data_IF_778517951857
#
_entry.id   IF_778517951857
#
_cell.length_a   1.000
_cell.length_b   1.000
_cell.length_c   1.000
_cell.angle_alpha   90.00
_cell.angle_beta   90.00
_cell.angle_gamma   90.00
#
_symmetry.space_group_name_H-M   'P 1'
#
loop_
_entity.id
_entity.type
_entity.pdbx_description
1 polymer ?
#
# COMPACT_ATOMS: atom_id res chain seq x y z
N UNK A 1 16.92 -18.82 8.00
CA UNK A 1 15.44 -18.10 6.87
C UNK A 1 15.45 -17.08 8.02
N UNK A 2 14.62 -15.67 7.81
CA UNK A 2 14.58 -14.53 8.08
C UNK A 2 12.82 -14.65 9.46
N UNK A 3 12.71 -14.45 10.30
CA UNK A 3 12.17 -14.91 11.10
C UNK A 3 10.66 -13.36 11.96
N UNK A 4 9.92 -13.97 11.72
CA UNK A 4 8.96 -13.08 12.00
C UNK A 4 9.38 -11.53 13.55
N UNK A 5 9.10 -10.47 13.59
CA UNK A 5 9.68 -10.02 14.56
C UNK A 5 8.68 -9.69 15.82
N UNK A 6 9.25 -9.62 17.15
CA UNK A 6 8.32 -9.58 18.09
C UNK A 6 9.52 -9.07 19.16
N UNK A 7 8.70 -8.09 19.85
CA UNK A 7 9.24 -7.34 21.73
C UNK A 7 10.41 -6.70 21.03
N UNK A 8 11.58 -6.66 21.16
CA UNK A 8 12.91 -6.00 21.20
C UNK A 8 12.96 -5.56 20.10
N UNK A 9 12.77 -6.47 19.17
CA UNK A 9 13.60 -6.89 17.27
C UNK A 9 12.50 -5.49 16.97
N UNK A 10 11.36 -5.36 17.17
CA UNK A 10 10.62 -4.65 16.65
C UNK A 10 10.89 -3.11 16.61
N UNK A 11 11.17 -2.74 17.49
CA UNK A 11 12.35 -1.26 17.75
C UNK A 11 13.44 -1.47 17.22
N UNK A 12 14.36 -1.76 17.30
CA UNK A 12 15.88 -2.47 16.75
C UNK A 12 15.78 -2.26 15.31
N UNK A 13 14.36 -2.85 14.77
CA UNK A 13 14.22 -2.78 13.02
C UNK A 13 13.93 -1.66 12.91
N UNK A 14 12.74 -0.61 13.38
CA UNK A 14 12.28 0.39 13.27
C UNK A 14 13.38 1.41 12.95
N UNK A 15 13.86 1.13 14.27
CA UNK A 15 15.28 2.22 14.61
C UNK A 15 16.14 2.47 13.15
N UNK A 16 16.37 1.15 12.37
CA UNK A 16 17.52 0.70 11.43
C UNK A 16 16.98 1.00 10.35
N UNK A 17 15.56 1.01 9.84
CA UNK A 17 14.86 1.56 9.34
C UNK A 17 14.72 2.99 9.22
N UNK A 18 14.79 3.97 10.24
CA UNK A 18 14.27 4.84 10.43
C UNK A 18 15.61 6.06 9.99
N UNK A 19 16.48 5.31 10.19
CA UNK A 19 18.28 5.61 9.67
C UNK A 19 17.79 5.59 8.85
N UNK A 20 18.10 4.47 7.90
CA UNK A 20 18.20 3.90 6.40
C UNK A 20 17.33 5.09 5.28
N UNK A 21 15.77 5.40 5.76
CA UNK A 21 14.97 5.69 5.23
C UNK A 21 15.18 7.33 5.50
N UNK A 22 15.81 8.11 6.51
CA UNK A 22 15.98 9.62 7.06
C UNK A 22 17.53 9.44 6.27
N UNK A 23 18.45 9.08 6.26
CA UNK A 23 19.84 9.34 5.71
C UNK A 23 19.66 9.47 4.28
N UNK A 24 18.54 9.04 3.04
CA UNK A 24 18.55 8.34 2.05
C UNK A 24 17.16 8.99 1.63
N UNK A 25 16.41 10.23 2.17
CA UNK A 25 15.65 10.40 1.95
C UNK A 25 15.55 11.29 0.59
N UNK A 26 17.15 11.72 0.25
CA UNK A 26 17.34 12.93 -0.86
C UNK A 26 16.91 11.92 -2.74
N UNK A 27 16.74 10.31 -2.22
CA UNK A 27 17.22 9.70 -3.58
C UNK A 27 15.91 9.23 -3.79
N UNK A 28 14.67 8.75 -2.77
CA UNK A 28 13.61 8.29 -2.48
C UNK A 28 12.17 9.58 -2.69
N UNK A 29 12.23 10.50 -1.90
CA UNK A 29 11.31 11.45 -1.79
C UNK A 29 10.90 12.28 -3.60
N UNK A 30 12.21 12.60 -4.09
CA UNK A 30 11.80 13.38 -5.16
C UNK A 30 11.11 12.14 -6.41
N UNK A 31 10.33 12.51 -6.87
CA UNK A 31 9.53 11.63 -7.80
C UNK A 31 10.32 11.73 -9.58
N UNK A 32 10.24 10.91 -10.22
CA UNK A 32 11.13 11.22 -11.20
C UNK A 32 9.97 11.62 -12.33
N UNK A 33 8.69 11.17 -11.90
CA UNK A 33 7.39 11.79 -13.06
C UNK A 33 7.53 13.31 -12.96
N UNK A 34 7.53 13.84 -11.66
CA UNK A 34 6.90 15.34 -11.94
C UNK A 34 8.76 16.75 -11.44
N UNK A 35 9.63 15.80 -11.24
CA UNK A 35 10.62 16.41 -11.53
C UNK A 35 11.66 16.03 -12.88
N UNK A 36 12.39 17.15 -13.37
CA UNK A 36 12.92 17.15 -14.55
C UNK A 36 14.28 16.42 -14.73
N UNK A 37 14.90 17.21 -13.15
CA UNK A 37 16.02 17.12 -12.91
C UNK A 37 15.53 16.75 -11.17
N UNK A 38 16.72 15.67 -10.87
CA UNK A 38 16.80 15.30 -9.46
C UNK A 38 17.89 15.29 -8.34
N UNK A 39 18.12 16.18 -7.77
CA UNK A 39 19.18 17.06 -6.99
C UNK A 39 20.36 15.58 -6.79
N UNK A 40 20.18 14.83 -6.61
CA UNK A 40 21.04 13.23 -5.85
C UNK A 40 21.75 12.94 -7.57
N UNK A 41 21.53 13.07 -8.75
CA UNK A 41 21.84 13.00 -9.73
C UNK A 41 23.52 13.87 -10.37
N UNK A 42 23.83 14.93 -9.27
CA UNK A 42 24.84 15.87 -9.16
C UNK A 42 25.59 15.06 -8.03
N UNK A 43 25.56 13.77 -7.19
CA UNK A 43 26.16 13.37 -6.17
C UNK A 43 26.51 11.86 -6.79
N UNK A 44 25.78 11.48 -7.83
CA UNK A 44 26.16 10.00 -8.17
C UNK A 44 25.60 10.19 -9.95
N UNK A 45 26.52 10.93 -10.13
CA UNK A 45 26.62 11.50 -12.15
C UNK A 45 26.62 9.89 -12.60
N UNK A 46 27.08 9.13 -12.78
CA UNK A 46 27.34 7.39 -13.31
C UNK A 46 25.92 7.01 -13.20
N UNK A 47 25.44 6.77 -11.86
CA UNK A 47 24.29 6.56 -11.93
C UNK A 47 23.21 7.07 -12.86
N UNK A 48 23.15 7.76 -12.66
CA UNK A 48 21.99 8.78 -13.04
C UNK A 48 22.34 8.85 -14.30
N UNK A 49 23.91 8.94 -15.09
CA UNK A 49 24.06 8.66 -16.52
C UNK A 49 23.36 7.39 -17.04
N UNK A 50 23.42 6.16 -16.23
CA UNK A 50 22.98 4.79 -16.96
C UNK A 50 21.94 4.60 -16.66
N UNK A 51 21.25 5.21 -16.00
CA UNK A 51 19.88 5.41 -15.28
C UNK A 51 18.83 6.25 -16.58
N UNK A 52 19.25 7.26 -17.05
CA UNK A 52 18.79 8.19 -17.96
C UNK A 52 18.74 7.66 -19.31
N UNK A 53 19.95 6.92 -20.03
CA UNK A 53 20.48 6.05 -21.36
C UNK A 53 19.44 4.76 -21.60
N UNK A 54 19.59 4.43 -20.18
CA UNK A 54 18.32 2.98 -20.38
C UNK A 54 16.95 3.35 -20.95
N UNK A 55 17.02 2.04 -21.90
CA UNK A 55 15.17 1.87 -22.28
C UNK A 55 14.55 1.33 -21.63
N UNK A 56 13.07 2.07 -22.12
CA UNK A 56 11.52 1.77 -21.53
C UNK A 56 12.03 -0.04 -21.32
N UNK A 57 12.44 -0.36 -22.42
CA UNK A 57 12.75 -2.56 -22.40
C UNK A 57 13.24 -3.12 -21.18
N UNK A 58 14.44 -2.01 -21.00
CA UNK A 58 15.71 -2.75 -19.86
C UNK A 58 14.57 -2.07 -18.50
N UNK A 59 13.90 -0.87 -18.45
CA UNK A 59 13.12 -0.36 -17.22
C UNK A 59 11.78 -1.66 -16.69
N UNK A 60 11.30 -2.27 -17.47
CA UNK A 60 10.62 -3.43 -17.63
C UNK A 60 10.75 -5.15 -17.29
N UNK A 61 12.33 -4.74 -17.70
CA UNK A 61 13.30 -6.55 -17.33
C UNK A 61 13.75 -6.22 -16.07
N UNK A 62 14.11 -7.61 -15.46
CA UNK A 62 15.04 -7.78 -14.34
C UNK A 62 16.32 -7.49 -14.61
N UNK A 63 16.89 -6.60 -13.59
CA UNK A 63 18.36 -6.22 -13.68
C UNK A 63 19.05 -7.14 -12.49
N UNK A 64 19.85 -7.40 -12.54
CA UNK A 64 21.01 -7.80 -11.42
C UNK A 64 21.53 -5.78 -10.58
N UNK A 65 20.95 -6.25 -9.53
CA UNK A 65 21.24 -5.03 -8.82
C UNK A 65 23.09 -4.67 -8.59
N UNK A 66 23.76 -5.78 -8.63
CA UNK A 66 25.22 -5.42 -9.27
C UNK A 66 25.89 -5.07 -9.93
N UNK A 67 24.89 -5.06 -11.01
CA UNK A 67 25.56 -4.98 -12.69
C UNK A 67 25.22 -2.94 -12.90
N UNK A 68 24.64 -2.35 -12.01
CA UNK A 68 24.30 -1.36 -11.94
C UNK A 68 25.82 -0.21 -11.31
N UNK A 69 25.74 1.45 -11.67
CA UNK A 69 26.92 1.70 -10.96
C UNK A 69 26.45 1.66 -9.35
N UNK A 70 27.64 2.03 -8.40
CA UNK A 70 27.42 3.15 -7.10
C UNK A 70 26.75 4.15 -7.32
N UNK A 71 25.55 4.15 -6.00
CA UNK A 71 25.48 3.78 -4.90
C UNK A 71 24.52 2.38 -4.81
N UNK A 72 23.93 1.84 -6.08
CA UNK A 72 22.65 1.45 -6.12
C UNK A 72 23.04 -0.16 -5.74
N UNK A 73 24.31 -1.18 -5.79
CA UNK A 73 24.12 -2.17 -5.42
C UNK A 73 24.03 -2.11 -3.81
N UNK A 74 25.02 -1.85 -2.99
CA UNK A 74 24.91 -0.86 -1.93
C UNK A 74 23.58 -0.55 -1.30
N UNK A 75 22.60 0.17 -1.69
CA UNK A 75 21.11 0.22 -1.24
C UNK A 75 20.81 -1.16 -1.44
N UNK A 76 20.11 -1.66 -2.92
CA UNK A 76 19.58 -2.77 -2.88
C UNK A 76 19.75 -3.53 -1.75
N UNK A 77 21.37 -4.03 -1.45
CA UNK A 77 21.65 -5.02 -0.61
C UNK A 77 21.02 -4.60 0.92
N UNK A 78 21.23 -3.28 1.40
CA UNK A 78 20.70 -2.62 2.64
C UNK A 78 19.02 -2.83 2.61
N UNK A 79 18.73 -2.70 1.59
CA UNK A 79 17.17 -2.00 1.66
C UNK A 79 16.42 -3.75 1.52
N UNK A 80 17.41 -5.01 1.33
CA UNK A 80 16.77 -6.06 1.04
C UNK A 80 17.41 -6.85 2.42
N UNK A 81 18.06 -6.61 3.06
CA UNK A 81 18.43 -6.62 4.51
C UNK A 81 17.04 -6.41 5.58
N UNK A 82 17.48 -5.11 5.31
CA UNK A 82 16.45 -4.15 6.37
C UNK A 82 14.85 -4.80 6.23
N UNK A 83 14.42 -5.03 4.87
CA UNK A 83 13.04 -5.52 4.20
C UNK A 83 12.67 -7.37 4.66
N UNK A 84 14.11 -8.12 5.22
CA UNK A 84 13.88 -9.60 5.37
C UNK A 84 13.15 -10.02 6.36
N UNK A 85 11.28 -10.35 6.21
CA UNK A 85 10.88 -10.52 7.43
C UNK A 85 10.47 -11.56 7.11
N UNK A 86 10.49 -12.90 7.70
CA UNK A 86 9.79 -14.00 8.09
C UNK A 86 8.28 -14.18 8.09
N UNK A 87 7.54 -15.32 7.83
CA UNK A 87 6.01 -15.92 8.04
C UNK A 87 6.08 -15.69 9.42
N UNK A 88 4.53 -15.52 9.63
CA UNK A 88 3.95 -15.88 10.96
C UNK A 88 3.66 -17.02 11.23
N UNK A 89 3.69 -17.90 12.58
CA UNK A 89 3.09 -19.18 13.02
C UNK A 89 2.05 -19.26 12.36
N UNK A 90 1.75 -20.64 11.86
CA UNK A 90 0.65 -21.11 11.40
C UNK A 90 0.01 -21.92 11.87
N UNK A 91 -1.49 -21.75 12.41
CA UNK A 91 -1.80 -23.01 13.18
C UNK A 91 -3.03 -23.69 11.85
N UNK A 92 -3.29 -24.81 12.56
CA UNK A 92 -4.65 -25.69 11.43
C UNK A 92 -6.02 -25.07 11.58
N UNK A 93 -6.04 -24.60 10.41
CA UNK A 93 -7.40 -24.11 10.23
C UNK A 93 -7.90 -25.32 10.33
N UNK A 94 -9.32 -25.38 10.68
CA UNK A 94 -11.10 -26.57 10.30
C UNK A 94 -10.69 -26.36 8.90
N UNK A 95 -11.63 -27.33 8.52
CA UNK A 95 -12.15 -27.32 6.79
C UNK A 95 -13.17 -26.37 6.84
N UNK A 96 -12.96 -25.32 5.78
CA UNK A 96 -13.79 -24.39 5.53
C UNK A 96 -15.46 -25.07 5.47
N UNK A 97 -16.04 -24.33 6.05
CA UNK A 97 -17.92 -24.75 5.86
C UNK A 97 -17.67 -24.91 4.17
N UNK A 98 -19.16 -26.11 3.92
CA UNK A 98 -19.40 -26.36 2.45
C UNK A 98 -19.42 -25.07 1.66
N UNK A 99 -18.74 -24.94 0.51
CA UNK A 99 -18.84 -23.46 -0.61
C UNK A 99 -19.24 -22.10 -0.10
N UNK A 100 -18.00 -21.59 1.03
CA UNK A 100 -17.70 -20.45 1.55
C UNK A 100 -16.99 -19.66 0.14
N UNK A 101 -16.09 -20.44 -0.40
CA UNK A 101 -15.41 -19.85 -1.88
C UNK A 101 -16.02 -19.78 -2.51
N UNK A 102 -17.67 -20.11 -2.84
CA UNK A 102 -18.81 -19.74 -3.79
C UNK A 102 -18.64 -18.25 -4.54
N UNK A 103 -18.73 -17.88 -4.87
CA UNK A 103 -18.51 -16.40 -5.91
C UNK A 103 -17.47 -15.80 -5.30
N UNK A 104 -16.50 -16.04 -4.30
CA UNK A 104 -15.54 -14.98 -4.16
C UNK A 104 -14.55 -15.26 -5.37
N UNK A 105 -13.81 -14.42 -5.26
CA UNK A 105 -12.52 -14.78 -6.60
C UNK A 105 -11.52 -14.78 -6.20
N UNK A 106 -10.84 -16.27 -6.91
CA UNK A 106 -10.01 -16.97 -6.22
C UNK A 106 -8.55 -16.87 -5.44
N UNK A 107 -8.43 -15.72 -5.72
CA UNK A 107 -7.11 -14.94 -5.68
C UNK A 107 -7.31 -14.43 -4.34
N UNK A 108 -8.65 -13.37 -4.28
CA UNK A 108 -9.47 -13.36 -2.30
C UNK A 108 -9.26 -14.38 -1.79
N UNK A 109 -9.81 -15.51 -1.96
CA UNK A 109 -10.29 -16.62 -1.34
C UNK A 109 -9.01 -16.89 -0.58
N UNK A 110 -7.81 -17.43 -1.42
CA UNK A 110 -6.21 -17.97 -0.87
C UNK A 110 -5.46 -16.63 -0.23
N UNK A 111 -6.18 -15.18 -0.17
CA UNK A 111 -5.36 -14.45 1.28
C UNK A 111 -6.39 -14.71 2.06
N UNK A 112 -8.00 -15.27 1.88
CA UNK A 112 -8.43 -15.18 3.23
C UNK A 112 -7.76 -16.05 4.20
N UNK A 113 -7.64 -17.61 3.66
CA UNK A 113 -7.50 -18.62 3.90
C UNK A 113 -5.95 -18.57 4.40
N UNK A 114 -5.10 -17.84 4.03
CA UNK A 114 -3.64 -17.42 4.38
C UNK A 114 -3.59 -16.65 5.51
N UNK A 115 -4.45 -15.51 5.94
CA UNK A 115 -4.47 -14.88 6.11
C UNK A 115 -5.46 -15.39 8.08
N UNK A 116 -6.27 -16.29 7.67
CA UNK A 116 -6.75 -17.00 8.65
C UNK A 116 -6.12 -18.34 9.54
N UNK A 117 -5.34 -18.61 8.44
CA UNK A 117 -3.97 -19.95 9.31
C UNK A 117 -2.84 -19.39 10.41
N UNK A 118 -3.21 -17.97 10.16
CA UNK A 118 -1.82 -17.15 10.97
C UNK A 118 -2.63 -17.12 12.54
N UNK A 119 -3.78 -17.31 12.67
CA UNK A 119 -4.49 -16.58 13.97
C UNK A 119 -4.38 -17.68 14.88
N UNK A 120 -3.02 -17.83 15.27
CA UNK A 120 -2.87 -18.46 16.47
C UNK A 120 -2.96 -17.51 17.41
N UNK A 121 -3.95 -17.53 18.49
CA UNK A 121 -4.46 -16.82 19.36
C UNK A 121 -4.02 -18.11 20.31
N UNK A 122 -3.31 -17.32 21.65
CA UNK A 122 -3.49 -18.15 23.01
C UNK A 122 -4.34 -18.35 23.30
N UNK A 123 -5.78 -17.68 23.62
CA UNK A 123 -6.68 -17.74 23.58
C UNK A 123 -7.51 -18.20 22.86
N UNK A 124 -8.87 -18.76 22.71
CA UNK A 124 -9.48 -19.05 21.51
C UNK A 124 -10.64 -18.40 22.08
N UNK A 125 -10.83 -17.44 20.42
CA UNK A 125 -12.13 -16.44 20.15
C UNK A 125 -13.48 -16.61 20.63
N UNK A 126 -14.40 -16.05 21.08
CA UNK A 126 -15.66 -16.36 21.10
C UNK A 126 -16.63 -15.34 20.51
N UNK A 127 -16.12 -14.36 20.09
CA UNK A 127 -16.54 -12.88 19.70
C UNK A 127 -15.74 -12.53 18.42
N UNK A 128 -16.24 -12.66 17.46
CA UNK A 128 -15.42 -12.26 16.44
C UNK A 128 -15.71 -10.89 16.03
N UNK A 129 -15.13 -9.82 15.46
CA UNK A 129 -15.64 -8.61 14.89
C UNK A 129 -14.94 -8.28 13.68
N UNK A 130 -15.12 -8.49 12.30
CA UNK A 130 -14.63 -8.31 11.12
C UNK A 130 -14.64 -6.66 10.63
N UNK A 131 -13.57 -6.11 10.49
CA UNK A 131 -13.76 -4.64 10.21
C UNK A 131 -14.04 -4.28 8.70
N UNK A 132 -14.25 -3.38 9.03
CA UNK A 132 -14.41 -2.74 7.32
C UNK A 132 -14.60 -4.14 6.25
N UNK A 133 -15.73 -4.87 6.79
CA UNK A 133 -15.75 -6.80 5.95
C UNK A 133 -16.09 -6.79 4.80
N UNK A 134 -16.70 -5.86 4.22
CA UNK A 134 -17.01 -6.02 3.00
C UNK A 134 -18.71 -7.08 2.98
N UNK A 135 -17.90 -7.74 1.80
CA UNK A 135 -19.65 -9.15 2.40
C UNK A 135 -19.15 -10.03 3.96
N UNK A 136 -18.40 -9.52 4.73
CA UNK A 136 -18.10 -10.88 5.27
C UNK A 136 -17.49 -11.88 5.12
N UNK A 137 -16.76 -12.16 4.07
CA UNK A 137 -16.19 -13.88 3.50
C UNK A 137 -15.21 -13.73 4.53
N UNK A 138 -14.17 -13.00 5.29
CA UNK A 138 -12.97 -13.47 6.15
C UNK A 138 -13.89 -13.77 7.36
N UNK A 139 -14.36 -12.61 8.07
CA UNK A 139 -15.30 -13.27 9.40
C UNK A 139 -16.02 -14.92 9.60
N UNK A 140 -16.76 -14.78 8.05
CA UNK A 140 -17.63 -16.71 7.93
C UNK A 140 -16.35 -17.57 7.63
N UNK A 141 -15.23 -17.55 7.61
CA UNK A 141 -14.07 -18.42 7.43
C UNK A 141 -14.14 -18.57 9.05
N UNK A 142 -14.09 -17.50 9.93
CA UNK A 142 -13.19 -17.72 10.90
C UNK A 142 -14.29 -18.50 11.93
N UNK A 143 -15.79 -18.13 11.51
CA UNK A 143 -16.62 -18.71 12.44
C UNK A 143 -16.77 -20.19 12.91
N UNK A 144 -16.94 -20.52 14.03
CA UNK A 144 -17.12 -22.35 14.04
C UNK A 144 -18.08 -21.71 15.26
N UNK A 145 -18.65 -23.29 15.30
CA UNK A 145 -19.92 -23.76 16.05
C UNK A 145 -19.52 -22.96 17.63
N UNK A 146 -20.78 -22.33 18.33
CA UNK A 146 -20.83 -21.59 19.24
C UNK A 146 -20.15 -20.07 19.27
N UNK A 147 -18.79 -19.99 18.57
CA UNK A 147 -18.95 -18.53 18.31
C UNK A 147 -20.59 -17.46 18.16
N UNK A 148 -19.46 -16.25 18.09
CA UNK A 148 -20.45 -15.20 17.27
C UNK A 148 -19.65 -14.44 16.34
N UNK A 149 -20.15 -13.53 15.44
CA UNK A 149 -19.95 -12.61 14.56
C UNK A 149 -20.13 -11.52 14.08
N UNK A 150 -19.52 -10.65 14.58
CA UNK A 150 -20.15 -8.91 13.60
C UNK A 150 -19.29 -8.68 12.86
N UNK A 151 -19.99 -7.75 11.63
CA UNK A 151 -19.21 -7.41 10.39
C UNK A 151 -19.65 -6.09 10.55
N UNK A 152 -18.57 -5.26 10.62
CA UNK A 152 -19.02 -3.81 9.95
C UNK A 152 -18.36 -3.19 8.76
N UNK A 153 -19.77 -2.72 8.15
CA UNK A 153 -19.55 -1.97 6.70
C UNK A 153 -19.94 -0.66 6.56
N UNK A 154 -19.46 -0.11 5.75
CA UNK A 154 -20.14 1.37 5.44
C UNK A 154 -20.96 1.42 4.04
N UNK A 155 -20.86 0.36 3.28
CA UNK A 155 -21.45 0.18 2.42
C UNK A 155 -22.81 -0.71 2.78
N UNK A 156 -24.00 0.13 2.08
CA UNK A 156 -25.12 -0.67 2.33
C UNK A 156 -25.58 -1.91 1.76
N UNK A 157 -24.75 -2.03 0.36
CA UNK A 157 -25.34 -2.93 -1.48
C UNK A 157 -24.23 -4.32 -0.48
N UNK A 158 -23.44 -3.86 0.13
CA UNK A 158 -22.67 -5.16 0.86
C UNK A 158 -22.83 -5.70 2.07
N UNK A 159 -22.80 -4.80 3.01
CA UNK A 159 -23.79 -5.37 4.26
C UNK A 159 -24.84 -6.66 3.72
N UNK A 160 -26.35 -5.95 2.77
CA UNK A 160 -27.11 -6.62 2.14
C UNK A 160 -26.81 -7.93 1.36
N UNK A 161 -25.84 -7.99 1.18
CA UNK A 161 -24.90 -9.49 0.14
C UNK A 161 -24.59 -9.94 1.15
N UNK A 162 -23.87 -9.31 2.32
CA UNK A 162 -23.68 -9.78 3.18
C UNK A 162 -24.84 -10.69 4.21
N UNK A 163 -25.30 -10.51 4.64
CA UNK A 163 -25.87 -10.74 5.12
C UNK A 163 -27.31 -11.79 4.68
N UNK A 164 -27.41 -11.73 3.22
CA UNK A 164 -27.84 -12.73 2.17
C UNK A 164 -27.03 -13.72 2.25
N UNK A 165 -25.71 -13.99 2.22
CA UNK A 165 -24.62 -15.20 1.79
C UNK A 165 -24.53 -15.76 3.53
N UNK A 166 -24.92 -15.26 4.67
CA UNK A 166 -24.66 -15.41 6.10
C UNK A 166 -26.08 -16.03 6.03
N UNK A 167 -26.97 -15.75 5.63
CA UNK A 167 -28.32 -16.29 5.49
C UNK A 167 -28.07 -18.08 4.80
N UNK A 168 -28.07 -17.50 3.88
CA UNK A 168 -27.65 -19.13 2.60
C UNK A 168 -27.11 -19.89 3.10
N UNK A 169 -25.99 -19.54 3.73
CA UNK A 169 -25.27 -20.95 5.04
C UNK A 169 -25.85 -21.04 6.18
N UNK A 170 -26.40 -20.62 6.79
CA UNK A 170 -26.93 -20.52 8.03
C UNK A 170 -26.53 -20.27 9.23
N UNK A 171 -25.26 -19.31 8.74
CA UNK A 171 -24.21 -18.95 9.85
C UNK A 171 -25.01 -17.92 10.59
N UNK A 172 -24.89 -17.40 12.29
CA UNK A 172 -25.01 -16.59 12.90
C UNK A 172 -24.56 -15.21 12.85
N UNK A 173 -24.54 -14.38 12.01
CA UNK A 173 -23.62 -13.21 11.23
C UNK A 173 -24.46 -12.16 11.98
N UNK A 174 -24.09 -11.28 12.04
CA UNK A 174 -24.67 -10.12 12.41
C UNK A 174 -23.78 -9.01 11.42
N UNK A 175 -24.45 -8.41 10.56
CA UNK A 175 -24.12 -7.28 9.61
C UNK A 175 -24.46 -6.25 9.89
N UNK A 176 -23.46 -5.20 10.07
CA UNK A 176 -23.88 -3.58 10.70
C UNK A 176 -23.19 -2.87 9.46
N UNK A 177 -24.59 -1.97 9.23
CA UNK A 177 -24.18 -0.81 8.16
C UNK A 177 -23.65 0.47 9.00
N UNK A 178 -22.46 0.42 9.23
CA UNK A 178 -21.32 1.84 10.19
C UNK A 178 -20.41 1.67 9.18
N UNK A 179 -20.26 3.56 9.90
CA UNK A 179 -18.95 4.37 9.36
C UNK A 179 -18.11 3.95 10.84
N UNK A 180 -16.91 3.11 10.07
CA UNK A 180 -15.99 3.16 11.48
C UNK A 180 -15.15 4.48 11.82
N UNK A 181 -15.29 5.07 10.96
CA UNK A 181 -14.65 6.57 11.34
C UNK A 181 -15.48 6.93 12.05
N UNK A 182 -16.87 6.99 12.56
CA UNK A 182 -17.94 7.72 13.78
C UNK A 182 -17.99 7.42 14.66
N UNK A 183 -17.82 8.04 15.64
CA UNK A 183 -18.25 7.68 16.88
C UNK A 183 -18.66 6.51 17.84
N UNK A 184 -19.66 6.35 16.74
CA UNK A 184 -20.51 4.96 17.39
C UNK A 184 -19.95 3.58 17.36
N UNK A 185 -18.61 3.93 16.76
CA UNK A 185 -17.93 2.61 16.07
C UNK A 185 -17.30 1.72 17.54
N UNK A 186 -17.36 2.18 18.29
CA UNK A 186 -16.57 2.40 19.83
C UNK A 186 -17.54 1.12 20.24
N UNK A 187 -18.83 0.94 20.27
CA UNK A 187 -19.81 0.27 20.78
C UNK A 187 -19.88 -1.16 20.80
N UNK A 188 -18.90 -1.40 19.46
CA UNK A 188 -19.05 -2.84 18.51
C UNK A 188 -17.58 -3.08 19.34
N UNK A 189 -16.16 -2.54 19.71
CA UNK A 189 -15.54 -3.22 20.60
C UNK A 189 -15.90 -3.38 21.98
N UNK A 190 -15.01 -4.23 22.64
CA UNK A 190 -15.06 -4.17 24.14
C UNK A 190 -13.94 -5.69 24.26
N UNK A 191 -13.54 -5.79 25.62
CA UNK A 191 -12.73 -6.79 26.33
C UNK A 191 -13.27 -8.12 26.01
N UNK A 192 -13.90 -8.71 25.68
CA UNK A 192 -14.36 -10.50 24.51
C UNK A 192 -14.60 -10.41 23.56
N UNK A 193 -13.97 -9.12 22.49
CA UNK A 193 -14.23 -9.40 21.40
C UNK A 193 -12.80 -9.48 20.44
N UNK A 194 -12.30 -10.32 19.59
CA UNK A 194 -11.25 -10.64 19.08
C UNK A 194 -12.02 -9.90 17.39
N UNK A 195 -10.68 -9.36 16.77
CA UNK A 195 -11.23 -7.91 15.94
C UNK A 195 -9.67 -8.37 14.93
N UNK A 196 -10.32 -8.50 13.74
CA UNK A 196 -9.63 -8.98 12.26
C UNK A 196 -10.07 -7.65 11.49
N UNK A 197 -8.93 -7.19 10.43
CA UNK A 197 -8.65 -6.44 9.83
C UNK A 197 -8.19 -7.15 8.30
N UNK A 198 -8.26 -7.32 7.19
CA UNK A 198 -7.90 -8.00 6.09
C UNK A 198 -8.22 -6.82 5.25
N UNK A 199 -7.21 -6.09 5.04
CA UNK A 199 -7.62 -4.62 3.99
C UNK A 199 -8.14 -3.68 4.47
N UNK A 200 -8.15 -3.28 5.24
CA UNK A 200 -8.71 -2.10 6.01
C UNK A 200 -7.62 -0.97 5.44
N UNK A 201 -8.00 0.03 5.62
CA UNK A 201 -7.12 1.14 3.60
C UNK A 201 -7.02 2.64 5.19
N UNK A 202 -5.52 2.83 5.58
CA UNK A 202 -5.21 3.99 5.89
C UNK A 202 -5.92 4.42 7.08
N UNK A 203 -6.34 5.49 7.36
CA UNK A 203 -7.15 5.80 8.52
C UNK A 203 -8.22 5.15 9.55
N UNK A 204 -8.70 3.91 8.62
CA UNK A 204 -10.02 3.13 8.73
C UNK A 204 -9.16 1.87 9.97
N UNK A 205 -7.43 1.39 9.34
CA UNK A 205 -7.22 0.64 10.25
C UNK A 205 -6.48 1.10 11.77
N UNK A 206 -6.07 2.62 11.61
CA UNK A 206 -5.54 3.57 12.60
C UNK A 206 -6.37 3.65 13.51
N UNK A 207 -7.90 3.81 12.76
CA UNK A 207 -8.45 4.12 14.01
C UNK A 207 -9.19 2.86 14.62
N UNK A 208 -9.31 1.76 14.11
CA UNK A 208 -9.48 0.13 14.48
C UNK A 208 -8.49 0.24 15.77
N UNK A 209 -6.58 0.37 15.22
CA UNK A 209 -5.94 0.37 16.62
C UNK A 209 -6.02 0.91 18.00
N UNK A 210 -6.32 2.19 17.69
CA UNK A 210 -6.89 3.34 18.94
C UNK A 210 -8.11 2.74 19.68
N UNK A 211 -8.92 2.56 18.65
CA UNK A 211 -10.14 1.97 19.32
C UNK A 211 -10.47 0.41 20.14
N UNK A 212 -9.36 -0.44 19.42
CA UNK A 212 -9.30 -1.41 20.17
C UNK A 212 -8.35 -1.63 21.26
N UNK A 213 -7.78 -1.15 21.43
CA UNK A 213 -6.91 -0.46 22.71
C UNK A 213 -7.67 0.14 23.99
N UNK A 214 -8.08 1.02 23.72
CA UNK A 214 -8.77 2.05 24.62
C UNK A 214 -9.99 1.07 25.04
N UNK A 215 -10.84 -0.06 24.35
CA UNK A 215 -12.11 -1.09 24.58
C UNK A 215 -10.86 -2.14 25.32
N UNK A 216 -9.87 -2.19 25.65
CA UNK A 216 -9.35 -3.41 25.89
C UNK A 216 -9.61 -4.56 25.00
N UNK A 217 -9.64 -4.73 23.74
CA UNK A 217 -10.07 -5.62 22.76
C UNK A 217 -8.73 -6.87 23.26
N UNK A 218 -8.67 -8.23 23.67
CA UNK A 218 -7.66 -9.02 23.92
C UNK A 218 -6.88 -9.66 22.65
N UNK A 219 -7.39 -9.62 21.59
CA UNK A 219 -6.78 -9.75 20.37
C UNK A 219 -7.31 -9.13 19.48
N UNK A 220 -5.87 -8.83 18.22
CA UNK A 220 -6.10 -8.16 17.01
C UNK A 220 -5.05 -8.62 16.03
N UNK A 221 -5.82 -8.95 14.76
CA UNK A 221 -4.95 -9.56 13.14
C UNK A 221 -5.33 -8.14 12.38
N UNK A 222 -4.35 -7.98 12.14
CA UNK A 222 -4.75 -6.59 11.03
C UNK A 222 -3.71 -6.70 9.86
N UNK A 223 -3.64 -6.86 8.62
CA UNK A 223 -2.81 -6.28 7.51
C UNK A 223 -3.19 -5.23 7.31
N UNK A 224 -2.40 -3.91 7.45
CA UNK A 224 -2.68 -3.18 6.96
C UNK A 224 -2.14 -2.60 5.43
N UNK A 225 -2.86 -1.68 5.03
CA UNK A 225 -2.55 -1.69 3.29
C UNK A 225 -3.29 -0.15 3.19
N UNK A 226 -2.82 0.91 2.12
CA UNK A 226 -3.17 1.96 1.41
C UNK A 226 -2.78 2.80 2.24
N UNK A 227 -1.80 2.90 3.08
CA UNK A 227 -1.26 3.80 3.94
C UNK A 227 -1.44 5.54 3.68
N UNK A 228 -1.70 5.63 2.50
CA UNK A 228 -1.83 7.13 1.57
C UNK A 228 -3.23 7.26 2.35
N UNK A 229 -4.22 6.56 2.73
CA UNK A 229 -5.45 6.85 2.57
C UNK A 229 -5.96 7.82 4.19
N UNK A 230 -5.09 8.54 4.21
CA UNK A 230 -5.83 9.41 5.05
C UNK A 230 -6.24 10.39 4.74
N UNK A 231 -6.62 11.42 6.31
CA UNK A 231 -7.44 12.58 5.91
C UNK A 231 -6.52 13.94 5.88
N UNK A 232 -5.20 13.44 6.57
CA UNK A 232 -4.45 14.87 6.66
C UNK A 232 -3.06 14.80 5.68
N UNK A 233 -2.79 16.02 5.58
CA UNK A 233 -1.97 16.26 4.21
C UNK A 233 -0.54 15.39 4.73
N UNK A 234 -0.20 15.41 5.89
CA UNK A 234 0.78 14.46 6.70
C UNK A 234 0.24 13.57 6.92
N UNK A 235 1.45 12.60 6.84
CA UNK A 235 1.58 11.21 8.20
C UNK A 235 1.70 11.64 9.34
N UNK A 236 1.06 10.92 10.37
CA UNK A 236 0.42 11.43 11.91
C UNK A 236 0.99 10.33 12.55
N UNK A 237 2.57 9.61 13.16
CA UNK A 237 2.88 8.83 13.89
C UNK A 237 2.06 8.58 14.80
N UNK A 238 2.09 6.56 15.16
CA UNK A 238 1.05 6.23 16.40
C UNK A 238 2.05 6.07 17.60
N UNK A 239 3.27 5.66 17.40
CA UNK A 239 4.20 4.90 18.28
C UNK A 239 5.32 6.38 18.45
N UNK A 240 6.05 6.36 19.75
CA UNK A 240 6.76 7.18 20.37
C UNK A 240 7.99 7.08 19.63
N UNK A 241 8.49 6.42 19.54
CA UNK A 241 9.49 5.95 18.42
C UNK A 241 9.48 6.65 17.35
N UNK A 242 8.12 6.64 16.67
CA UNK A 242 8.07 7.21 15.17
C UNK A 242 7.50 8.33 15.00
N UNK A 243 7.08 9.24 16.37
CA UNK A 243 7.00 10.72 16.62
C UNK A 243 8.02 11.38 17.16
N UNK A 244 8.80 10.87 17.53
CA UNK A 244 10.72 11.27 17.55
C UNK A 244 11.27 10.99 16.47
N UNK A 245 11.34 10.58 15.43
CA UNK A 245 11.54 10.46 14.12
C UNK A 245 11.58 11.64 13.35
N UNK A 246 12.84 11.82 12.44
CA UNK A 246 12.96 13.46 11.88
C UNK A 246 12.44 12.97 10.22
N UNK A 247 11.49 11.68 10.40
CA UNK A 247 11.39 11.30 8.83
C UNK A 247 9.93 12.13 8.86
N UNK A 248 9.36 13.08 8.04
CA UNK A 248 7.92 13.36 7.70
C UNK A 248 7.63 13.28 6.42
N UNK A 249 6.48 12.83 6.32
CA UNK A 249 6.16 11.68 5.49
C UNK A 249 4.77 12.73 4.77
N UNK A 250 4.99 13.01 3.30
CA UNK A 250 3.34 13.35 2.60
C UNK A 250 2.86 12.31 2.31
N UNK A 251 1.53 12.84 1.67
CA UNK A 251 0.59 11.59 0.95
C UNK A 251 1.34 11.25 0.01
N UNK A 252 2.07 12.38 -1.12
CA UNK A 252 3.39 11.33 -2.17
C UNK A 252 4.02 10.07 -2.13
N UNK A 253 4.26 10.43 -0.25
CA UNK A 253 5.41 9.69 0.35
C UNK A 253 4.97 8.15 0.56
N UNK A 254 3.75 8.37 1.08
CA UNK A 254 2.72 7.46 1.46
C UNK A 254 2.70 6.76 0.52
N UNK A 255 2.81 7.08 -0.77
CA UNK A 255 2.48 6.88 -2.03
C UNK A 255 3.11 5.44 -2.83
N UNK A 256 4.18 5.49 -2.25
CA UNK A 256 5.08 4.72 -2.73
C UNK A 256 5.26 3.18 -2.22
N UNK A 257 4.95 2.92 -1.31
CA UNK A 257 4.71 1.46 -0.92
C UNK A 257 3.50 0.67 -1.92
N UNK A 258 2.84 1.60 -2.14
CA UNK A 258 1.23 1.44 -3.40
C UNK A 258 2.00 1.20 -4.89
N UNK A 259 3.57 2.00 -5.15
CA UNK A 259 3.62 1.32 -6.41
C UNK A 259 3.78 0.53 -6.98
N UNK A 260 3.82 -1.08 -6.14
CA UNK A 260 3.95 -1.88 -6.69
C UNK A 260 3.06 -2.56 -8.01
N UNK A 261 3.59 -2.81 -8.83
CA UNK A 261 2.55 -2.89 -10.39
C UNK A 261 1.91 -4.86 -10.16
N UNK A 262 0.67 -4.72 -9.48
CA UNK A 262 0.37 -5.73 -10.38
C UNK A 262 0.64 -6.37 -11.24
N UNK A 263 0.58 -7.82 -11.27
CA UNK A 263 0.66 -8.18 -13.16
C UNK A 263 -0.27 -7.82 -13.70
N UNK A 264 -0.32 -7.06 -14.37
CA UNK A 264 -1.18 -6.48 -15.54
C UNK A 264 -1.42 -7.21 -16.93
N UNK A 265 -2.29 -7.86 -17.55
CA UNK A 265 -2.07 -8.31 -18.93
C UNK A 265 -1.27 -7.36 -19.65
N UNK A 266 -0.84 -7.33 -20.48
CA UNK A 266 0.07 -6.63 -21.81
C UNK A 266 -0.76 -5.51 -22.06
N UNK A 267 -2.01 -5.68 -22.58
CA UNK A 267 -2.67 -4.33 -22.89
C UNK A 267 -3.36 -3.31 -21.66
N UNK A 268 -3.19 -4.14 -20.34
CA UNK A 268 -3.60 -2.80 -19.58
C UNK A 268 -2.29 -1.95 -19.42
N UNK A 269 -0.75 -2.93 -19.35
CA UNK A 269 0.40 -2.48 -19.44
C UNK A 269 0.86 -1.15 -20.63
N UNK A 270 0.32 -1.60 -21.87
CA UNK A 270 0.04 -0.47 -22.66
C UNK A 270 -0.66 0.64 -23.03
N UNK A 271 -1.51 0.12 -22.10
CA UNK A 271 -2.75 1.81 -22.11
C UNK A 271 -1.86 2.22 -21.06
N UNK A 272 -1.69 2.09 -19.84
CA UNK A 272 -0.95 2.47 -18.80
C UNK A 272 0.40 3.51 -19.29
N UNK A 273 1.01 2.97 -20.17
CA UNK A 273 2.55 3.28 -20.49
C UNK A 273 1.37 4.36 -21.72
N UNK A 274 0.86 4.13 -22.26
CA UNK A 274 0.38 5.48 -23.74
C UNK A 274 -0.18 6.43 -22.48
N UNK A 275 -1.09 6.11 -21.51
CA UNK A 275 -1.71 7.72 -20.64
C UNK A 275 -0.16 8.05 -19.89
N UNK A 276 0.89 7.10 -19.25
CA UNK A 276 1.99 8.13 -18.54
C UNK A 276 2.70 8.72 -20.06
N UNK A 277 3.54 8.56 -21.03
CA UNK A 277 3.95 8.98 -21.77
C UNK A 277 3.25 10.11 -22.53
N UNK A 278 1.91 10.82 -22.70
CA UNK A 278 1.24 11.46 -23.20
C UNK A 278 1.01 12.50 -22.53
N UNK A 279 0.73 12.16 -20.83
CA UNK A 279 0.88 12.76 -19.92
C UNK A 279 2.40 13.71 -19.76
N UNK A 280 3.51 13.05 -19.50
CA UNK A 280 5.23 14.06 -19.38
C UNK A 280 5.08 14.41 -20.67
N UNK A 281 4.83 14.09 -22.25
CA UNK A 281 4.38 15.15 -23.31
C UNK A 281 3.73 16.36 -22.99
N UNK A 282 2.80 16.18 -22.46
CA UNK A 282 2.10 17.43 -21.77
C UNK A 282 2.97 18.20 -20.91
N UNK A 283 3.41 17.40 -19.93
CA UNK A 283 4.17 18.14 -18.83
C UNK A 283 5.26 18.65 -19.29
N UNK A 284 5.98 18.76 -20.46
CA UNK A 284 7.05 19.21 -21.09
C UNK A 284 6.55 20.51 -22.14
N UNK A 285 5.29 19.87 -22.84
CA UNK A 285 4.34 21.63 -23.44
C UNK A 285 3.96 22.34 -22.41
N UNK A 286 3.80 22.13 -21.42
CA UNK A 286 3.14 23.06 -20.19
C UNK A 286 4.28 24.20 -19.72
N UNK A 287 5.41 23.23 -19.35
CA UNK A 287 6.52 23.77 -18.58
C UNK A 287 7.29 24.83 -19.51
N UNK A 288 7.13 24.59 -20.87
CA UNK A 288 7.63 25.50 -21.98
C UNK A 288 6.70 26.49 -22.19
N UNK A 289 4.98 26.05 -22.28
CA UNK A 289 4.47 27.54 -22.39
C UNK A 289 4.14 28.22 -21.34
N UNK A 290 4.57 27.99 -20.38
CA UNK A 290 4.14 28.65 -19.33
C UNK A 290 5.50 29.04 -18.43
N UNK A 291 6.81 28.97 -18.99
CA UNK A 291 8.18 29.26 -18.62
C UNK A 291 8.20 28.86 -17.27
N UNK A 292 8.30 27.44 -16.86
CA UNK A 292 8.69 27.62 -15.46
C UNK A 292 9.02 25.84 -15.48
N UNK A 293 9.61 25.68 -14.60
CA UNK A 293 10.00 24.22 -14.14
C UNK A 293 8.87 23.33 -13.21
N UNK A 294 7.93 24.15 -13.10
CA UNK A 294 6.84 22.93 -11.95
C UNK A 294 6.04 22.40 -12.98
N UNK A 295 5.86 20.71 -12.56
CA UNK A 295 4.63 19.91 -12.74
C UNK A 295 3.16 20.36 -12.56
N UNK A 296 2.46 20.59 -13.41
CA UNK A 296 1.14 20.82 -13.75
C UNK A 296 0.37 19.81 -13.30
N UNK A 297 -0.25 19.19 -12.45
CA UNK A 297 -1.29 18.16 -11.99
C UNK A 297 -2.35 18.34 -12.67
N UNK A 298 -2.36 16.98 -13.23
CA UNK A 298 -3.88 16.82 -14.41
C UNK A 298 -5.03 16.02 -13.74
N UNK A 299 -5.97 16.09 -14.22
CA UNK A 299 -6.98 15.12 -13.70
C UNK A 299 -7.12 13.90 -14.20
N UNK A 300 -7.69 13.13 -13.47
CA UNK A 300 -7.83 11.49 -13.74
C UNK A 300 -8.86 11.50 -15.16
N UNK A 301 -8.21 10.90 -16.08
CA UNK A 301 -8.08 10.98 -17.43
C UNK A 301 -9.49 9.99 -18.32
N UNK A 302 -10.36 9.32 -18.84
CA UNK A 302 -11.18 8.54 -19.20
C UNK A 302 -10.37 7.93 -20.34
N UNK A 303 -10.23 6.53 -20.07
CA UNK A 303 -9.39 5.74 -21.06
C UNK A 303 -9.24 5.90 -23.13
N UNK A 304 -11.17 5.99 -23.14
CA UNK A 304 -11.18 7.01 -24.37
C UNK A 304 -10.36 8.22 -24.61
N UNK A 305 -9.55 9.00 -23.97
CA UNK A 305 -8.66 9.69 -24.27
C UNK A 305 -8.12 9.64 -24.89
N UNK A 306 -7.00 8.34 -24.88
CA UNK A 306 -6.02 7.81 -25.30
C UNK A 306 -6.27 7.18 -26.97
N UNK A 307 -7.00 7.18 -27.03
CA UNK A 307 -8.03 6.98 -28.69
C UNK A 307 -7.59 8.40 -29.45
N UNK A 308 -7.71 9.59 -28.60
CA UNK A 308 -7.36 11.14 -29.62
C UNK A 308 -6.09 11.27 -30.20
N UNK A 309 -5.70 12.01 -31.11
CA UNK A 309 -4.86 12.29 -31.65
C UNK A 309 -3.74 12.95 -30.42
N UNK A 310 -2.49 12.98 -30.52
CA UNK A 310 -1.64 13.26 -29.05
C UNK A 310 -1.84 14.86 -29.16
N UNK A 311 -2.17 15.70 -30.52
CA UNK A 311 -2.58 17.44 -30.41
C UNK A 311 -3.65 17.32 -30.07
N UNK A 312 -4.70 16.53 -30.42
CA UNK A 312 -6.17 16.85 -29.35
C UNK A 312 -6.09 16.54 -28.06
N UNK A 313 -5.39 15.83 -27.78
CA UNK A 313 -5.69 15.00 -26.60
C UNK A 313 -5.12 16.51 -25.32
N UNK A 314 -3.51 16.69 -25.89
CA UNK A 314 -2.95 18.31 -25.50
C UNK A 314 -3.72 19.32 -25.41
N UNK A 315 -4.27 19.73 -26.34
CA UNK A 315 -5.46 21.07 -26.76
C UNK A 315 -6.49 20.92 -25.66
N UNK A 316 -6.99 19.68 -25.77
CA UNK A 316 -8.06 19.21 -24.82
C UNK A 316 -7.68 19.31 -22.85
N UNK A 317 -6.77 18.93 -22.57
CA UNK A 317 -5.92 18.99 -21.62
C UNK A 317 -5.82 20.27 -21.20
N UNK A 318 -4.75 21.13 -22.20
CA UNK A 318 -5.06 22.52 -21.79
C UNK A 318 -5.90 23.73 -21.92
N UNK A 319 -7.19 23.01 -22.45
CA UNK A 319 -8.59 24.02 -21.99
C UNK A 319 -8.80 23.24 -20.60
N UNK A 320 -8.76 22.44 -20.35
CA UNK A 320 -9.59 21.57 -18.47
C UNK A 320 -8.44 22.32 -17.61
N UNK A 321 -7.22 22.75 -18.08
CA UNK A 321 -5.87 23.64 -17.06
C UNK A 321 -5.84 25.22 -17.55
N UNK A 322 -6.88 25.57 -18.01
CA UNK A 322 -7.03 26.70 -18.77
C UNK A 322 -5.59 27.43 -19.02
N UNK A 323 -5.06 27.09 -19.64
CA UNK A 323 -3.40 27.11 -20.52
C UNK A 323 -4.11 27.22 -22.02
N UNK A 324 -3.50 28.88 -22.20
CA UNK A 324 -2.98 29.11 -23.94
C UNK A 324 -1.71 28.30 -24.52
N UNK A 325 -2.04 28.28 -25.42
CA UNK A 325 -0.98 27.00 -26.16
C UNK A 325 -0.97 28.14 -27.43
N UNK A 326 0.80 28.39 -27.32
CA UNK A 326 0.98 29.96 -28.23
C UNK A 326 2.16 29.09 -29.38
N UNK A 327 2.02 29.38 -30.25
CA UNK A 327 3.47 29.15 -31.58
C UNK A 327 3.00 27.78 -32.04
N UNK A 328 3.98 28.03 -33.15
CA UNK A 328 4.11 26.45 -33.79
C UNK A 328 4.45 25.66 -33.01
N UNK A 329 3.50 23.99 -32.70
CA UNK A 329 4.11 23.14 -31.82
C UNK A 329 4.30 21.88 -32.63
N UNK A 330 5.70 21.32 -32.80
CA UNK A 330 5.93 19.96 -33.59
C UNK A 330 4.93 18.97 -32.65
N UNK A 331 4.45 18.22 -32.44
CA UNK A 331 3.35 17.17 -31.73
C UNK A 331 4.15 16.06 -31.82
N UNK A 332 4.89 16.06 -33.18
CA UNK A 332 5.30 14.38 -33.36
C UNK A 332 6.10 14.51 -32.45
N UNK A 333 7.19 14.92 -32.61
CA UNK A 333 8.75 15.74 -31.52
C UNK A 333 7.87 15.48 -30.01
N UNK A 334 7.21 16.31 -30.09
CA UNK A 334 6.64 16.59 -28.61
C UNK A 334 6.06 15.23 -27.90
N UNK A 335 5.25 14.53 -29.12
CA UNK A 335 4.99 12.77 -28.90
C UNK A 335 6.08 11.52 -28.61
N UNK A 336 7.05 12.50 -29.24
CA UNK A 336 8.36 11.34 -29.38
C UNK A 336 8.62 11.28 -27.65
N UNK A 337 9.22 12.64 -27.62
CA UNK A 337 10.05 13.40 -26.30
C UNK A 337 9.16 13.09 -24.76
N UNK A 338 7.45 12.65 -25.14
CA UNK A 338 6.95 12.25 -23.93
C UNK A 338 7.35 10.49 -23.53
N UNK A 339 7.84 9.89 -24.87
CA UNK A 339 8.37 8.39 -24.43
C UNK A 339 9.16 8.38 -24.07
N UNK A 340 10.09 9.26 -24.83
CA UNK A 340 11.80 9.10 -24.44
C UNK A 340 11.75 9.31 -22.80
N UNK A 341 10.89 10.37 -22.14
CA UNK A 341 10.92 11.13 -20.96
C UNK A 341 10.16 9.79 -19.86
N UNK A 342 9.25 8.95 -20.53
CA UNK A 342 8.85 7.51 -19.61
C UNK A 342 9.80 6.72 -19.27
N UNK A 343 10.46 6.13 -20.60
CA UNK A 343 11.95 5.54 -20.26
C UNK A 343 12.63 6.13 -19.44
N UNK A 344 13.14 7.44 -19.13
CA UNK A 344 14.24 8.19 -18.07
C UNK A 344 13.17 7.77 -16.82
N UNK A 345 11.71 8.16 -16.31
CA UNK A 345 11.32 7.85 -14.96
C UNK A 345 11.01 6.57 -15.03
N UNK A 346 10.72 5.88 -15.88
CA UNK A 346 11.01 4.06 -15.06
C UNK A 346 12.00 3.54 -14.67
N UNK A 347 13.56 4.11 -15.33
CA UNK A 347 14.37 3.74 -15.24
C UNK A 347 15.04 4.34 -13.82
N UNK A 348 14.92 5.75 -13.48
CA UNK A 348 15.07 6.38 -12.48
C UNK A 348 13.59 6.26 -11.07
N UNK A 349 12.94 5.66 -11.37
CA UNK A 349 12.08 4.81 -10.16
C UNK A 349 12.59 3.62 -9.72
N UNK A 350 13.75 2.97 -10.47
CA UNK A 350 14.00 1.58 -10.10
C UNK A 350 15.11 2.21 -8.76
N UNK A 351 15.49 3.48 -8.42
CA UNK A 351 16.23 3.52 -7.79
C UNK A 351 15.17 4.21 -6.20
N UNK A 352 14.27 4.65 -6.57
CA UNK A 352 13.15 4.86 -5.44
C UNK A 352 12.87 3.81 -4.90
N UNK A 353 12.71 2.42 -5.89
CA UNK A 353 11.65 1.42 -5.20
C UNK A 353 12.49 0.70 -4.37
N UNK A 354 13.47 0.84 -4.32
CA UNK A 354 14.23 0.02 -3.08
C UNK A 354 13.92 0.86 -2.30
N UNK A 355 12.91 1.59 -1.82
CA UNK A 355 12.92 2.01 -0.64
C UNK A 355 11.41 1.87 -0.68
N UNK A 356 10.37 1.22 -1.22
CA UNK A 356 9.53 1.51 -1.33
C UNK A 356 9.20 0.27 -0.03
N UNK A 357 9.48 -1.45 -0.21
CA UNK A 357 9.44 -1.97 1.20
C UNK A 357 9.92 -1.40 2.46
N UNK A 358 11.18 -1.26 2.45
CA UNK A 358 11.86 -0.37 3.83
C UNK A 358 10.58 0.34 4.30
N UNK A 359 10.44 1.81 3.32
CA UNK A 359 9.13 2.56 3.96
C UNK A 359 7.89 1.89 4.40
N UNK A 360 6.91 0.63 3.87
CA UNK A 360 5.65 0.05 3.80
C UNK A 360 6.65 -0.73 5.33
N UNK A 361 7.37 -0.92 5.61
CA UNK A 361 7.66 -1.94 6.66
C UNK A 361 7.85 -0.52 8.31
N UNK A 362 8.50 0.27 7.93
CA UNK A 362 8.46 1.18 8.85
C UNK A 362 7.22 1.89 8.97
N UNK A 363 5.72 1.92 8.35
CA UNK A 363 4.87 2.20 8.61
C UNK A 363 4.08 0.90 9.67
N UNK A 364 4.56 -0.07 9.27
CA UNK A 364 3.65 -1.12 10.13
C UNK A 364 4.56 -1.48 11.00
N UNK A 365 5.57 -1.30 11.11
CA UNK A 365 6.57 -0.99 12.43
C UNK A 365 5.48 -0.12 13.34
N UNK A 366 5.73 1.57 13.09
CA UNK A 366 4.95 2.16 13.46
C UNK A 366 3.65 1.53 14.54
N UNK A 367 2.99 0.95 13.93
CA UNK A 367 1.38 0.72 14.33
C UNK A 367 1.89 -0.20 15.08
N UNK A 368 2.99 -1.34 15.25
CA UNK A 368 3.12 -2.37 16.18
C UNK A 368 3.43 -2.35 17.35
N UNK A 369 4.91 -0.85 17.14
CA UNK A 369 5.08 -0.48 18.47
C UNK A 369 3.93 -0.02 19.07
N UNK A 370 3.12 1.15 18.30
CA UNK A 370 2.02 1.71 19.28
C UNK A 370 0.82 0.66 20.22
N UNK A 371 1.21 -0.78 19.53
CA UNK A 371 0.08 -1.68 19.95
C UNK A 371 0.99 -1.72 20.83
N UNK A 372 2.33 -2.20 21.10
CA UNK A 372 3.29 -2.55 22.13
C UNK A 372 3.22 -1.87 23.49
N UNK A 373 3.03 -0.08 23.04
CA UNK A 373 3.03 0.77 24.05
C UNK A 373 1.59 0.71 24.46
N UNK A 374 0.52 0.41 23.97
CA UNK A 374 -0.58 -0.09 24.65
C UNK A 374 -0.89 -1.50 25.69
N UNK A 375 0.35 -1.93 25.72
CA UNK A 375 0.44 -3.36 26.72
C UNK A 375 0.05 -4.38 25.27
N UNK A 376 0.20 -4.60 24.58
CA UNK A 376 -0.04 -5.89 23.67
C UNK A 376 1.14 -6.77 23.67
N UNK A 377 0.89 -7.89 23.28
CA UNK A 377 2.56 -8.47 23.07
C UNK A 377 2.20 -8.94 21.64
N UNK A 378 2.92 -8.10 20.70
CA UNK A 378 3.06 -8.09 19.06
C UNK A 378 4.31 -8.92 18.50
N UNK A 379 3.37 -9.16 17.48
CA UNK A 379 4.50 -10.24 16.18
C UNK A 379 3.92 -9.46 14.91
N UNK A 380 4.81 -9.14 13.99
CA UNK A 380 5.21 -8.56 13.04
C UNK A 380 5.53 -9.77 11.83
N UNK A 381 4.62 -10.38 10.92
CA UNK A 381 5.56 -10.86 10.03
C UNK A 381 4.84 -10.68 8.34
N UNK A 382 5.04 -11.92 7.25
CA UNK A 382 3.76 -12.02 6.29
C UNK A 382 3.50 -12.95 6.59
N UNK A 383 2.15 -13.00 6.20
CA UNK A 383 0.80 -13.75 6.24
C UNK A 383 1.04 -14.91 4.86
N UNK A 384 1.66 -14.04 3.83
CA UNK A 384 1.11 -15.58 2.58
C UNK A 384 2.68 -14.84 1.44
N UNK A 385 2.51 -15.36 0.46
CA UNK A 385 3.81 -15.07 -0.53
C UNK A 385 3.38 -13.43 -0.81
N UNK A 386 4.25 -13.01 -1.47
CA UNK A 386 4.65 -11.59 -2.50
C UNK A 386 3.30 -11.55 -4.01
N UNK A 387 3.84 -13.09 -4.70
CA UNK A 387 2.88 -13.46 -5.44
C UNK A 387 1.66 -13.36 -5.03
N UNK A 388 1.08 -13.55 -4.34
CA UNK A 388 -0.35 -13.61 -4.02
C UNK A 388 -0.72 -12.09 -3.35
N UNK A 389 -0.04 -11.78 -2.90
CA UNK A 389 -0.62 -10.00 -2.64
C UNK A 389 0.79 -9.58 -1.84
N UNK A 390 1.39 -8.12 -2.91
CA UNK A 390 2.37 -7.30 -2.55
C UNK A 390 2.26 -6.89 -0.86
N UNK A 391 1.09 -6.76 -0.64
CA UNK A 391 0.28 -5.93 0.81
C UNK A 391 0.56 -7.29 1.60
N UNK A 392 1.18 -7.94 1.91
CA UNK A 392 1.01 -9.46 2.90
C UNK A 392 2.01 -8.78 4.54
N UNK A 393 2.14 -7.95 4.72
CA UNK A 393 2.08 -7.79 6.23
C UNK A 393 1.44 -7.68 7.09
N UNK A 394 1.38 -8.79 8.25
CA UNK A 394 0.35 -8.67 9.15
C UNK A 394 0.76 -8.60 10.70
N UNK A 395 -0.04 -7.78 10.98
CA UNK A 395 0.17 -7.65 12.96
C UNK A 395 -0.76 -8.86 13.37
N UNK A 396 -0.39 -9.22 14.07
CA UNK A 396 -0.83 -9.75 15.51
C UNK A 396 -0.31 -9.50 16.72
N UNK A 397 -1.10 -8.91 17.58
CA UNK A 397 -1.55 -8.19 19.03
C UNK A 397 -2.05 -9.15 19.86
N UNK A 398 -1.39 -9.71 20.84
CA UNK A 398 -2.59 -10.52 22.14
C UNK A 398 -2.06 -9.51 23.08
N UNK A 399 -3.40 -9.44 24.53
CA UNK A 399 -2.61 -8.68 25.44
C UNK A 399 -3.18 -9.83 26.77
N UNK A 400 -2.65 -10.04 27.59
CA UNK A 400 -2.90 -10.69 28.91
C UNK A 400 -4.34 -9.86 29.52
N UNK A 401 -4.70 -10.95 30.07
CA UNK A 401 -6.52 -10.46 30.66
C UNK A 401 -6.13 -9.79 32.08
#
# INVERSE_FOLDING_TARGET
MPTSLHSHLLLERFQALDRFLTEHQALWKPRPFTHLHLDWESTYPELARHLRQSTLAEAEGDIDPHALPAPYPQLADAAQALSALGALPTCALPAAAHRLDVNVPGRKWQQIEAFASHLAFRVPSRNWLDWCSGKGHLGRRLLHPGQRLTCLEYDTALVAAGEALSAHHHLPVQHIHQDVMAPGSAKHLDADTSVVALHACGDLHVRLLRLASQQHCPQLAVAPCCYNRIATAQYQALSTAARTSALHLSLDDLGLPLSETVTAGARVRRQRDTSMARRLGFDLLQRQQRQTDQYLPTPSLPVAWLAKPFEQYCRDLAALKQLDLDGDIDWAALESAGWDRLAQVRNLERLRNLFRRPLELWLALDRALFLTEQGYDVRLGVFCDYALTPRNLMILAERDR
#
